data_IF_545233378830
#
_entry.id   IF_545233378830
#
_cell.length_a   1.000
_cell.length_b   1.000
_cell.length_c   1.000
_cell.angle_alpha   90.00
_cell.angle_beta   90.00
_cell.angle_gamma   90.00
#
_symmetry.space_group_name_H-M   'P 1'
#
loop_
_entity.id
_entity.type
_entity.pdbx_description
1 polymer ?
#
# COMPACT_ATOMS: atom_id res chain seq x y z
N UNK A 1 15.05 21.72 -9.25
CA UNK A 1 15.28 20.87 -10.42
C UNK A 1 15.08 19.37 -9.75
N UNK A 2 15.63 18.79 -8.43
CA UNK A 2 15.11 17.52 -8.09
C UNK A 2 13.72 17.71 -7.20
N UNK A 3 13.53 18.50 -6.76
CA UNK A 3 12.23 18.39 -5.44
C UNK A 3 11.28 18.94 -7.01
N UNK A 4 11.39 19.52 -7.78
CA UNK A 4 10.41 19.82 -9.16
C UNK A 4 10.10 18.35 -10.13
N UNK A 5 10.73 17.47 -10.20
CA UNK A 5 10.42 16.43 -10.52
C UNK A 5 9.90 14.98 -9.12
N UNK A 6 10.48 15.21 -8.15
CA UNK A 6 9.67 14.86 -7.34
C UNK A 6 8.08 15.05 -7.04
N UNK A 7 7.61 16.58 -7.51
CA UNK A 7 6.49 17.15 -7.14
C UNK A 7 5.55 16.99 -8.45
N UNK A 8 6.40 16.32 -9.62
CA UNK A 8 5.76 15.60 -10.74
C UNK A 8 5.52 14.61 -10.93
N UNK A 9 6.28 13.42 -10.28
CA UNK A 9 6.18 12.07 -9.61
C UNK A 9 4.98 11.62 -8.71
N UNK A 10 5.17 12.79 -7.99
CA UNK A 10 4.14 12.63 -6.61
C UNK A 10 2.32 12.95 -7.16
N UNK A 11 2.57 14.21 -8.09
CA UNK A 11 1.69 14.85 -9.01
C UNK A 11 1.32 13.34 -9.89
N UNK A 12 2.21 12.89 -10.51
CA UNK A 12 1.39 11.63 -11.18
C UNK A 12 1.10 10.35 -10.63
N UNK A 13 1.73 9.66 -9.46
CA UNK A 13 1.07 8.80 -8.33
C UNK A 13 0.14 9.23 -7.48
N UNK A 14 -0.32 10.79 -7.62
CA UNK A 14 -1.22 10.74 -6.60
C UNK A 14 -2.76 11.56 -7.89
N UNK A 15 -2.34 12.04 -8.95
CA UNK A 15 -3.65 12.55 -10.26
C UNK A 15 -3.95 11.11 -10.70
N UNK A 16 -3.43 9.88 -10.84
CA UNK A 16 -4.15 8.92 -11.65
C UNK A 16 -5.93 8.83 -10.82
N UNK A 17 -6.46 10.00 -11.35
CA UNK A 17 -7.61 10.46 -11.08
C UNK A 17 -9.12 9.89 -11.59
N UNK A 18 -9.11 9.01 -12.21
CA UNK A 18 -9.90 7.69 -12.35
C UNK A 18 -9.96 6.69 -12.32
N UNK A 19 -9.69 6.04 -11.16
CA UNK A 19 -9.57 4.52 -11.14
C UNK A 19 -10.42 3.74 -10.93
N UNK A 20 -11.25 3.13 -12.06
CA UNK A 20 -11.76 2.41 -12.39
C UNK A 20 -11.72 0.98 -12.12
N UNK A 21 -12.68 -0.13 -12.35
CA UNK A 21 -12.42 -1.64 -11.98
C UNK A 21 -11.75 -1.76 -13.35
N UNK A 22 -11.25 -1.12 -14.36
CA UNK A 22 -10.49 -1.43 -15.71
C UNK A 22 -9.59 -0.64 -15.89
N UNK A 23 -9.22 -0.09 -14.70
CA UNK A 23 -7.58 0.27 -14.95
C UNK A 23 -7.02 0.30 -13.70
N UNK A 24 -7.89 -0.23 -12.42
CA UNK A 24 -7.37 0.06 -10.85
C UNK A 24 -5.95 -0.75 -11.40
N UNK A 25 -5.76 -1.93 -11.58
CA UNK A 25 -4.77 -2.67 -11.79
C UNK A 25 -3.22 -2.16 -12.30
N UNK A 26 -3.52 -0.92 -13.17
CA UNK A 26 -2.41 -0.12 -13.55
C UNK A 26 -1.00 0.57 -12.41
N UNK A 27 -2.72 0.63 -11.40
CA UNK A 27 -1.73 1.11 -10.08
C UNK A 27 -0.57 0.64 -9.78
N UNK A 28 -0.78 -0.66 -9.67
CA UNK A 28 0.28 -1.84 -8.89
C UNK A 28 1.61 -1.84 -9.71
N UNK A 29 1.69 -1.39 -10.99
CA UNK A 29 2.90 -0.75 -11.88
C UNK A 29 3.38 0.58 -11.11
N UNK A 30 2.94 1.38 -11.01
CA UNK A 30 3.40 2.44 -10.04
C UNK A 30 3.24 2.54 -8.82
N UNK A 31 2.83 1.69 -7.91
CA UNK A 31 3.66 1.26 -6.76
C UNK A 31 4.96 0.39 -6.98
N UNK A 32 4.92 -0.16 -7.33
CA UNK A 32 6.28 -1.50 -7.68
C UNK A 32 7.15 -0.35 -7.78
N UNK A 33 7.28 0.64 -8.77
CA UNK A 33 8.13 1.02 -9.33
C UNK A 33 8.43 2.28 -8.44
N UNK A 34 8.16 2.78 -7.76
CA UNK A 34 7.75 3.76 -6.77
C UNK A 34 9.00 2.88 -5.09
N UNK A 35 8.35 1.73 -5.39
CA UNK A 35 8.81 0.81 -4.03
C UNK A 35 10.64 0.71 -4.56
N UNK A 36 10.50 0.18 -5.46
CA UNK A 36 11.94 -0.03 -6.06
C UNK A 36 13.00 1.49 -6.54
N UNK A 37 12.49 2.85 -6.71
CA UNK A 37 12.92 3.81 -6.84
C UNK A 37 13.40 4.72 -5.12
N UNK A 38 12.37 4.24 -4.27
CA UNK A 38 12.59 4.24 -2.55
C UNK A 38 13.81 3.53 -2.46
N UNK A 39 13.54 2.38 -2.99
CA UNK A 39 14.49 1.66 -2.36
C UNK A 39 16.19 1.97 -2.47
N UNK A 40 16.34 2.39 -3.79
CA UNK A 40 17.35 2.66 -4.75
C UNK A 40 18.10 3.73 -4.05
N UNK A 41 17.03 4.49 -3.55
CA UNK A 41 17.71 5.95 -3.01
C UNK A 41 17.86 5.34 -1.57
N UNK A 42 17.44 4.84 -0.31
CA UNK A 42 17.90 4.41 0.68
C UNK A 42 19.22 3.55 0.46
N UNK A 43 19.64 3.29 -0.28
CA UNK A 43 21.15 2.44 -0.33
C UNK A 43 22.07 3.32 -0.32
N UNK A 44 21.87 4.72 -0.81
CA UNK A 44 22.72 5.56 -0.66
C UNK A 44 22.96 6.31 0.76
N UNK A 45 22.24 6.32 1.67
CA UNK A 45 22.47 6.45 2.87
C UNK A 45 22.82 7.63 3.71
N UNK A 46 21.63 8.47 2.54
CA UNK A 46 21.88 10.15 2.97
C UNK A 46 20.54 10.47 3.83
N UNK A 47 20.90 10.90 5.22
CA UNK A 47 19.75 11.23 5.72
C UNK A 47 18.35 11.91 5.08
N UNK A 48 18.85 13.02 4.26
CA UNK A 48 17.89 13.63 3.82
C UNK A 48 17.37 13.01 2.35
N UNK A 49 18.10 12.21 1.75
CA UNK A 49 17.29 11.35 0.66
C UNK A 49 16.37 10.31 1.23
N UNK A 50 16.76 9.88 2.71
CA UNK A 50 15.90 9.09 3.56
C UNK A 50 14.53 9.63 3.96
N UNK A 51 14.83 11.01 4.09
CA UNK A 51 13.79 11.83 5.00
C UNK A 51 12.38 11.94 3.30
N UNK A 52 12.81 11.98 2.27
CA UNK A 52 12.51 12.44 1.19
C UNK A 52 11.78 11.11 0.79
N UNK A 53 12.58 9.71 0.76
CA UNK A 53 11.72 8.68 0.76
C UNK A 53 10.40 8.51 1.52
N UNK A 54 10.95 8.66 2.38
CA UNK A 54 9.99 8.52 3.96
C UNK A 54 8.80 9.15 3.65
N UNK A 55 8.94 10.52 3.10
CA UNK A 55 7.38 11.31 2.90
C UNK A 55 6.67 10.63 0.90
N UNK A 56 7.80 10.21 0.24
CA UNK A 56 7.19 9.67 -0.85
C UNK A 56 6.01 8.60 -0.41
N UNK A 57 6.50 7.53 0.79
CA UNK A 57 5.93 6.30 0.75
C UNK A 57 4.97 6.44 1.86
N UNK A 58 4.95 7.74 2.80
CA UNK A 58 3.72 7.71 3.18
C UNK A 58 2.62 8.51 2.88
N UNK A 59 2.99 9.12 1.40
CA UNK A 59 2.05 9.56 0.45
C UNK A 59 1.23 8.41 -0.44
N UNK A 60 1.93 7.73 -0.40
CA UNK A 60 1.43 6.26 -0.90
C UNK A 60 0.74 5.53 -0.33
N UNK A 61 1.28 5.06 0.89
CA UNK A 61 0.38 4.36 1.99
C UNK A 61 -0.99 4.82 2.38
N UNK A 62 -1.15 6.57 2.11
CA UNK A 62 -2.03 7.21 2.61
C UNK A 62 -3.26 7.32 1.81
N UNK A 63 -2.69 7.00 -0.18
CA UNK A 63 -2.95 7.17 -0.76
C UNK A 63 -3.64 5.76 -1.41
N UNK A 64 -2.98 3.94 -0.96
CA UNK A 64 -3.70 3.30 -1.18
C UNK A 64 -5.05 2.73 0.45
N UNK A 65 -4.64 3.39 1.15
CA UNK A 65 -5.61 3.70 2.53
C UNK A 65 -7.19 4.23 1.71
N UNK A 66 -6.86 5.43 1.38
CA UNK A 66 -7.97 5.99 0.80
C UNK A 66 -8.87 5.43 -0.48
N UNK A 67 -7.97 4.16 -1.16
CA UNK A 67 -8.36 3.57 -2.41
C UNK A 67 -9.04 2.28 -1.60
N UNK A 68 -8.44 2.19 -0.89
CA UNK A 68 -8.75 0.41 -0.14
C UNK A 68 -10.22 0.49 0.76
N UNK A 69 -11.36 1.93 0.60
CA UNK A 69 -12.47 2.42 1.59
C UNK A 69 -13.42 2.13 0.83
N UNK A 70 -14.43 0.97 0.74
CA UNK A 70 -15.58 0.85 -0.01
C UNK A 70 -16.70 2.37 0.21
N UNK A 71 -16.85 2.94 0.66
CA UNK A 71 -17.36 4.13 0.67
C UNK A 71 -16.03 5.25 0.73
N UNK A 72 -16.19 6.39 -0.33
CA UNK A 72 -15.79 7.75 -0.64
C UNK A 72 -16.62 8.57 0.39
N UNK A 73 -15.67 9.15 1.31
CA UNK A 73 -16.55 9.98 2.40
C UNK A 73 -15.93 11.59 1.43
N UNK A 74 -16.90 12.34 1.50
CA UNK A 74 -17.00 13.62 0.63
C UNK A 74 -17.76 14.38 1.86
N UNK A 75 -17.23 15.64 2.27
CA UNK A 75 -18.22 16.66 3.22
C UNK A 75 -18.71 16.42 4.29
N UNK A 76 -20.00 17.16 4.66
CA UNK A 76 -20.55 17.03 5.58
C UNK A 76 -21.42 15.60 5.62
N UNK A 77 -21.37 14.87 4.65
CA UNK A 77 -22.40 13.87 4.74
C UNK A 77 -21.83 13.07 4.81
N UNK A 78 -20.15 13.12 5.17
CA UNK A 78 -19.31 11.67 5.37
C UNK A 78 -19.30 11.26 6.74
N UNK A 79 -19.87 12.42 7.63
CA UNK A 79 -19.75 12.98 9.01
C UNK A 79 -20.91 11.34 9.95
N UNK A 80 -22.24 11.22 8.35
CA UNK A 80 -23.14 10.51 8.73
C UNK A 80 -23.05 9.51 7.73
N UNK A 81 -22.27 8.69 7.54
CA UNK A 81 -22.28 7.73 6.60
C UNK A 81 -22.51 7.46 5.40
N UNK A 82 -23.07 8.54 4.67
CA UNK A 82 -23.63 8.16 3.73
C UNK A 82 -23.05 8.41 2.29
N UNK A 83 -21.18 7.98 2.43
CA UNK A 83 -20.56 8.27 1.63
C UNK A 83 -21.18 7.28 0.55
N UNK A 84 -20.15 7.98 -1.00
CA UNK A 84 -20.53 7.38 -2.73
C UNK A 84 -19.44 5.58 -2.44
N UNK A 85 -20.18 4.81 -3.23
CA UNK A 85 -19.55 3.64 -2.88
C UNK A 85 -18.47 3.55 -3.81
N UNK A 86 -17.51 2.89 -3.50
CA UNK A 86 -16.04 3.16 -4.35
C UNK A 86 -16.25 2.76 -5.75
N UNK A 87 -15.59 2.93 -6.44
CA UNK A 87 -15.65 2.70 -8.07
C UNK A 87 -14.57 1.20 -8.09
N UNK A 88 -13.78 0.94 -7.27
CA UNK A 88 -13.29 0.26 -7.07
C UNK A 88 -13.77 -1.49 -6.69
N UNK A 89 -12.94 -2.40 -7.26
CA UNK A 89 -13.13 -3.59 -7.00
C UNK A 89 -12.97 -4.42 -5.70
N UNK A 90 -13.39 -5.53 -4.92
CA UNK A 90 -13.30 -5.62 -3.42
C UNK A 90 -11.56 -6.11 -3.88
N UNK A 91 -11.56 -6.76 -4.55
CA UNK A 91 -10.00 -7.37 -5.29
C UNK A 91 -9.06 -6.35 -4.78
N UNK A 92 -9.15 -5.13 -5.55
CA UNK A 92 -8.83 -4.33 -5.87
C UNK A 92 -8.46 -3.91 -3.99
N UNK A 93 -9.38 -3.79 -3.24
CA UNK A 93 -9.02 -3.31 -1.99
C UNK A 93 -8.30 -3.93 -1.16
N UNK A 94 -8.58 -5.17 -1.38
CA UNK A 94 -7.38 -6.68 -0.42
C UNK A 94 -6.07 -5.70 -1.06
N UNK A 95 -5.39 -5.97 -2.10
CA UNK A 95 -3.81 -5.58 -3.01
C UNK A 95 -3.67 -4.01 -1.76
N UNK A 96 -4.87 -2.86 -2.02
CA UNK A 96 -4.19 -0.95 -1.34
C UNK A 96 -4.50 -1.39 0.36
N UNK A 97 -4.87 -2.37 0.92
CA UNK A 97 -5.06 -2.51 2.09
C UNK A 97 -3.89 -3.14 2.86
N UNK A 98 -3.55 -4.55 2.26
CA UNK A 98 -2.33 -4.59 1.95
C UNK A 98 -1.03 -4.10 2.04
N UNK A 99 -0.58 -3.33 1.02
CA UNK A 99 0.27 -2.47 0.84
C UNK A 99 0.39 -1.43 1.82
N UNK A 100 -0.71 -1.00 2.06
CA UNK A 100 -1.22 0.35 3.38
C UNK A 100 -0.71 0.02 4.54
N UNK A 101 -1.04 -1.13 4.47
CA UNK A 101 -0.67 -2.01 6.21
C UNK A 101 1.06 -2.09 6.47
N UNK A 102 1.67 -2.67 5.01
CA UNK A 102 2.62 -3.00 5.09
C UNK A 102 3.46 -1.99 5.30
N UNK A 103 3.14 -1.05 4.59
CA UNK A 103 4.04 0.36 4.61
C UNK A 103 4.17 1.33 6.14
N UNK A 104 3.01 0.90 6.84
CA UNK A 104 2.63 1.46 8.02
C UNK A 104 3.24 0.41 9.21
N UNK A 105 3.47 -0.77 9.16
CA UNK A 105 4.53 -1.66 9.73
C UNK A 105 5.73 -1.60 9.36
N UNK A 106 6.42 -0.86 8.26
CA UNK A 106 7.55 -0.64 7.85
C UNK A 106 8.05 1.22 8.15
N UNK A 107 7.36 1.69 8.38
CA UNK A 107 7.24 3.14 8.92
C UNK A 107 6.87 3.27 10.66
N UNK A 108 7.51 3.09 11.44
CA UNK A 108 7.32 2.66 12.77
C UNK A 108 6.83 3.84 13.30
N UNK A 109 8.13 5.39 13.09
CA UNK A 109 7.98 6.60 13.34
C UNK A 109 7.71 6.95 11.92
N UNK A 110 7.68 8.72 11.69
CA UNK A 110 7.44 9.30 10.72
C UNK A 110 8.92 10.07 10.07
N UNK A 111 10.19 9.48 10.83
CA UNK A 111 11.45 9.69 10.61
C UNK A 111 12.07 8.15 10.64
N UNK A 112 11.57 6.98 10.71
CA UNK A 112 12.27 6.04 10.91
C UNK A 112 11.70 4.86 9.29
N UNK A 113 12.54 3.80 8.96
CA UNK A 113 12.09 3.18 8.30
C UNK A 113 13.00 1.65 8.42
N UNK A 114 12.18 1.05 8.26
CA UNK A 114 12.48 -0.42 8.77
C UNK A 114 13.62 -1.36 7.05
N UNK A 115 14.66 -0.68 7.00
CA UNK A 115 15.51 -1.42 6.09
C UNK A 115 16.45 -2.95 6.06
N UNK A 116 16.01 -3.35 7.55
CA UNK A 116 16.66 -4.51 7.88
C UNK A 116 15.91 -5.24 8.97
N UNK A 117 16.03 -6.65 8.14
CA UNK A 117 15.26 -8.18 9.54
C UNK A 117 15.29 -7.73 11.30
N UNK A 118 13.99 -8.24 11.95
CA UNK A 118 14.71 -6.97 12.78
C UNK A 118 14.16 -8.88 13.66
N UNK A 119 14.47 -8.82 14.81
CA UNK A 119 14.12 -10.11 16.18
C UNK A 119 12.89 -10.36 16.53
N UNK A 120 11.63 -8.94 16.80
CA UNK A 120 10.70 -8.76 16.66
C UNK A 120 10.44 -7.45 15.92
N UNK A 121 8.61 -7.61 15.94
CA UNK A 121 7.79 -6.58 15.02
C UNK A 121 7.56 -5.38 16.06
N UNK A 122 8.37 -4.32 16.10
CA UNK A 122 7.27 -3.05 17.11
C UNK A 122 6.57 -2.23 16.62
N UNK A 123 5.54 -2.77 16.76
CA UNK A 123 3.89 -1.79 16.31
C UNK A 123 3.99 -0.66 17.10
N UNK A 124 3.59 0.27 15.98
CA UNK A 124 3.27 1.42 16.05
C UNK A 124 1.90 1.48 16.24
N UNK A 125 0.94 2.59 17.02
CA UNK A 125 -0.52 2.17 17.51
C UNK A 125 -1.28 2.16 16.14
N UNK A 126 -0.87 3.13 14.91
CA UNK A 126 -1.13 3.59 13.29
C UNK A 126 -0.39 2.31 12.97
N UNK A 127 -0.16 1.16 13.01
CA UNK A 127 0.40 0.02 12.29
C UNK A 127 -0.79 -1.20 12.51
N UNK A 128 -0.73 -1.61 14.34
CA UNK A 128 -1.48 -2.25 14.74
C UNK A 128 -3.06 -1.84 14.45
N UNK A 129 -3.51 -0.84 14.23
CA UNK A 129 -4.64 -0.10 14.17
C UNK A 129 -5.05 -0.93 12.03
N UNK A 130 -4.04 -0.64 11.25
CA UNK A 130 -3.94 -1.23 9.99
C UNK A 130 -3.91 -2.11 9.59
N UNK A 131 -3.26 -3.08 10.44
CA UNK A 131 -3.48 -4.72 10.71
C UNK A 131 -4.67 -5.13 11.36
N UNK A 132 -4.89 -4.95 12.17
CA UNK A 132 -6.39 -5.10 12.85
C UNK A 132 -7.83 -5.04 11.34
N UNK A 133 -7.28 -3.43 11.04
CA UNK A 133 -8.26 -3.41 10.07
C UNK A 133 -8.28 -4.66 8.85
N UNK A 134 -7.23 -5.02 8.30
CA UNK A 134 -6.32 -5.77 7.15
C UNK A 134 -7.17 -7.13 7.41
N UNK A 135 -7.52 -7.75 8.93
CA UNK A 135 -7.11 -8.77 9.59
C UNK A 135 -9.36 -8.76 9.47
N UNK A 136 -9.78 -7.80 9.49
CA UNK A 136 -11.20 -7.49 9.99
C UNK A 136 -11.71 -7.77 8.68
N UNK A 137 -11.30 -7.43 7.34
CA UNK A 137 -11.79 -7.69 6.17
C UNK A 137 -12.02 -8.91 5.79
N UNK A 138 -11.60 -9.99 6.16
CA UNK A 138 -11.69 -11.63 6.25
C UNK A 138 -13.10 -12.14 6.63
N UNK A 139 -13.18 -11.58 7.41
CA UNK A 139 -15.06 -11.10 8.28
C UNK A 139 -15.86 -10.61 7.59
N UNK A 140 -15.82 -9.46 6.15
CA UNK A 140 -16.83 -9.09 6.13
C UNK A 140 -16.88 -9.76 4.63
N UNK A 141 -18.61 -10.06 4.75
CA UNK A 141 -19.19 -10.65 3.33
C UNK A 141 -18.61 -10.29 2.18
N UNK A 142 -18.19 -8.85 1.96
CA UNK A 142 -17.67 -8.66 0.35
C UNK A 142 -16.46 -9.55 0.29
N UNK A 143 -15.43 -9.46 0.95
CA UNK A 143 -14.36 -9.96 1.34
C UNK A 143 -13.83 -11.53 1.36
N UNK A 144 -15.34 -12.60 1.00
CA UNK A 144 -14.96 -13.93 1.61
C UNK A 144 -14.40 -14.75 0.81
N UNK A 145 -14.15 -14.27 -0.80
CA UNK A 145 -13.54 -15.04 -1.73
C UNK A 145 -12.29 -14.71 -1.83
N UNK A 146 -11.74 -14.11 -0.54
CA UNK A 146 -10.23 -13.53 -0.47
C UNK A 146 -9.55 -13.50 0.69
N UNK A 147 -10.67 -14.62 1.26
CA UNK A 147 -9.83 -14.89 2.53
C UNK A 147 -8.12 -15.28 3.02
N UNK A 148 -7.82 -16.65 2.20
CA UNK A 148 -6.66 -16.36 1.76
C UNK A 148 -5.89 -15.87 1.84
N UNK A 149 -5.94 -14.49 0.56
CA UNK A 149 -5.09 -13.65 0.70
C UNK A 149 -5.11 -12.70 1.34
N UNK A 150 -6.00 -12.15 2.06
CA UNK A 150 -5.93 -11.82 3.59
C UNK A 150 -5.28 -12.07 4.58
N UNK A 151 -5.45 -13.72 4.41
CA UNK A 151 -4.82 -14.33 5.71
C UNK A 151 -3.19 -14.12 5.52
N UNK A 152 -2.67 -14.49 4.02
CA UNK A 152 -1.25 -14.28 3.74
C UNK A 152 -0.28 -13.24 4.03
N UNK A 153 -1.44 -12.24 3.27
CA UNK A 153 -0.91 -10.81 3.36
C UNK A 153 -0.25 -10.64 4.86
N UNK A 154 -1.60 -10.41 5.98
CA UNK A 154 -1.27 -10.59 7.40
C UNK A 154 -0.41 -11.32 7.94
N UNK A 155 0.12 -12.53 7.54
CA UNK A 155 0.57 -13.32 8.03
C UNK A 155 2.49 -12.37 7.42
N UNK A 156 2.11 -12.24 6.29
CA UNK A 156 3.38 -11.84 5.54
C UNK A 156 3.78 -10.53 6.55
N UNK A 157 3.21 -9.27 6.63
CA UNK A 157 3.34 -8.43 6.85
C UNK A 157 3.82 -8.19 8.69
N UNK A 158 3.21 -9.23 9.24
CA UNK A 158 3.77 -9.61 10.71
C UNK A 158 5.03 -10.22 10.79
N UNK A 159 5.84 -10.70 9.57
CA UNK A 159 7.12 -11.94 9.78
C UNK A 159 8.01 -10.62 10.39
N UNK A 160 8.43 -10.45 11.54
CA UNK A 160 9.76 -9.70 11.99
C UNK A 160 11.04 -9.38 10.93
N UNK A 161 11.40 -10.71 10.18
CA UNK A 161 12.32 -10.72 8.99
C UNK A 161 11.79 -10.24 7.85
N UNK A 162 10.70 -10.04 7.36
CA UNK A 162 10.36 -8.78 6.13
C UNK A 162 10.39 -7.31 6.88
N UNK A 163 10.86 -6.63 5.74
CA UNK A 163 11.44 -5.02 6.02
C UNK A 163 11.08 -4.48 4.75
N UNK A 164 11.35 -3.20 4.44
CA UNK A 164 10.90 -2.58 3.46
C UNK A 164 11.13 -2.91 2.27
N UNK A 165 12.58 -3.84 1.81
CA UNK A 165 12.70 -4.73 0.75
C UNK A 165 11.87 -5.84 0.33
N UNK A 166 11.30 -6.03 1.19
CA UNK A 166 10.62 -7.32 0.71
C UNK A 166 8.63 -6.46 0.08
N UNK A 167 8.77 -5.04 -0.06
CA UNK A 167 7.57 -4.87 -0.31
C UNK A 167 6.80 -5.44 -1.42
N UNK A 168 8.11 -4.70 -2.60
CA UNK A 168 7.58 -5.88 -4.16
C UNK A 168 7.55 -7.38 -3.77
N UNK A 169 8.14 -7.98 -2.75
CA UNK A 169 7.63 -9.93 -2.65
C UNK A 169 6.14 -9.62 -2.36
N UNK A 170 5.77 -8.95 -1.39
CA UNK A 170 4.69 -8.48 -0.71
C UNK A 170 3.28 -8.74 -2.20
N UNK A 171 3.99 -7.02 -2.76
CA UNK A 171 2.69 -7.01 -4.15
C UNK A 171 2.46 -7.94 -5.05
N UNK A 172 4.09 -9.25 -5.63
CA UNK A 172 3.81 -9.86 -6.04
C UNK A 172 3.72 -10.80 -5.77
N UNK A 173 3.22 -11.33 -4.49
CA UNK A 173 2.42 -12.32 -3.70
C UNK A 173 0.68 -11.80 -4.11
N UNK A 174 0.79 -11.10 -3.86
CA UNK A 174 -1.07 -10.36 -4.27
C UNK A 174 -1.51 -10.01 -5.43
N UNK A 175 -0.57 -9.85 -6.58
CA UNK A 175 -1.05 -9.91 -8.32
C UNK A 175 -1.10 -10.94 -8.93
N UNK A 176 0.04 -12.33 -8.27
CA UNK A 176 -0.35 -13.03 -8.82
C UNK A 176 -1.36 -14.17 -8.28
N UNK A 177 -2.03 -13.79 -6.84
CA UNK A 177 -2.82 -14.85 -6.46
C UNK A 177 -4.22 -14.16 -6.94
N UNK A 178 -4.15 -12.18 -6.62
CA UNK A 178 -5.54 -11.86 -7.01
C UNK A 178 -5.80 -11.36 -8.33
N UNK A 179 -4.44 -11.23 -9.09
CA UNK A 179 -4.54 -10.57 -10.24
C UNK A 179 -3.83 -11.93 -11.66
N UNK A 180 -4.01 -13.24 -11.76
CA UNK A 180 -3.44 -14.07 -12.59
C UNK A 180 -3.74 -13.60 -13.91
N UNK A 181 -4.65 -13.38 -14.68
CA UNK A 181 -5.29 -13.07 -16.02
C UNK A 181 -4.55 -11.98 -16.45
N UNK A 182 -4.08 -10.73 -15.53
CA UNK A 182 -3.50 -9.84 -16.03
C UNK A 182 -2.23 -9.46 -16.93
N UNK A 183 -2.09 -9.82 -17.95
CA UNK A 183 -0.85 -10.51 -18.02
C UNK A 183 0.31 -9.03 -18.22
N UNK A 184 0.01 -7.48 -18.48
CA UNK A 184 1.22 -6.25 -17.76
C UNK A 184 1.79 -6.50 -16.66
N UNK A 185 1.23 -7.31 -15.88
CA UNK A 185 1.67 -7.24 -14.37
C UNK A 185 2.79 -8.25 -14.11
N UNK A 186 2.91 -8.87 -15.42
CA UNK A 186 4.23 -10.05 -15.72
C UNK A 186 5.37 -9.59 -14.83
N UNK A 187 5.66 -8.27 -15.35
CA UNK A 187 6.72 -7.32 -14.24
C UNK A 187 6.86 -6.99 -13.04
N UNK A 188 6.06 -7.34 -12.81
CA UNK A 188 6.16 -7.45 -11.65
C UNK A 188 6.17 -8.77 -10.55
N UNK A 189 5.65 -9.77 -11.25
CA UNK A 189 5.93 -11.03 -11.25
C UNK A 189 7.18 -11.81 -10.80
#
# INVERSE_FOLDING_TARGET
>A
MLEEKEDQFLSIVLSSTKSSVKEEAKLFLWWHKALQLSLLQTEQNDTILIESVIRILLSIQGRQNQLAEERLMSGILGVIGLGKKSPLSPRFRVVARSMSAFLSVQIPQENQIRLKPGSELQLSQKAQQALNTLESMASNKQYMEYQEQLSQASQFIKHPDHCLHDGNNLLALLVNTLYPEVHYLDMIR
#
